data_IF_435537075550
#
_entry.id   IF_435537075550
#
_cell.length_a   1.000
_cell.length_b   1.000
_cell.length_c   1.000
_cell.angle_alpha   90.00
_cell.angle_beta   90.00
_cell.angle_gamma   90.00
#
_symmetry.space_group_name_H-M   'P 1'
#
loop_
_entity.id
_entity.type
_entity.pdbx_description
1 polymer ?
#
# COMPACT_ATOMS: atom_id res chain seq x y z
N UNK A 1 -11.61 -17.82 -39.74
CA UNK A 1 -10.92 -17.99 -38.86
C UNK A 1 -10.49 -17.34 -38.04
N UNK A 2 -11.18 -16.63 -36.63
CA UNK A 2 -10.85 -15.95 -35.69
C UNK A 2 -10.37 -16.71 -34.37
N UNK A 3 -8.92 -16.57 -34.44
CA UNK A 3 -8.01 -17.11 -33.27
C UNK A 3 -8.92 -15.93 -31.91
N UNK A 4 -9.39 -16.71 -31.39
CA UNK A 4 -9.83 -16.30 -30.17
C UNK A 4 -8.14 -16.92 -29.16
N UNK A 5 -8.03 -15.99 -29.20
CA UNK A 5 -6.89 -15.89 -27.95
C UNK A 5 -7.56 -16.31 -26.35
N UNK A 6 -7.62 -17.44 -26.32
CA UNK A 6 -8.04 -17.93 -24.98
C UNK A 6 -7.13 -17.71 -23.75
N UNK A 7 -7.00 -16.08 -23.13
CA UNK A 7 -6.17 -15.54 -22.41
C UNK A 7 -6.74 -16.43 -21.10
N UNK A 8 -5.66 -17.52 -20.75
CA UNK A 8 -5.92 -17.91 -19.81
C UNK A 8 -6.54 -17.41 -18.61
N UNK A 9 -7.59 -17.96 -17.91
CA UNK A 9 -8.17 -17.50 -16.84
C UNK A 9 -7.10 -17.27 -15.82
N UNK A 10 -6.29 -16.23 -15.45
CA UNK A 10 -5.26 -15.92 -14.13
C UNK A 10 -5.91 -16.03 -13.21
N UNK A 11 -6.08 -17.42 -12.63
CA UNK A 11 -6.60 -17.96 -10.93
C UNK A 11 -5.77 -16.98 -10.17
N UNK A 12 -5.06 -16.37 -10.19
CA UNK A 12 -3.70 -15.25 -9.59
C UNK A 12 -5.24 -13.86 -9.14
N UNK A 13 -5.47 -14.17 -7.69
CA UNK A 13 -6.76 -13.10 -7.65
C UNK A 13 -5.94 -11.35 -7.19
N UNK A 14 -4.60 -11.27 -7.10
CA UNK A 14 -3.93 -10.61 -6.77
C UNK A 14 -2.64 -10.76 -8.18
N UNK A 15 -2.47 -9.27 -8.61
CA UNK A 15 -1.45 -9.13 -9.88
C UNK A 15 -0.67 -7.65 -9.65
N UNK A 16 0.53 -7.76 -8.97
CA UNK A 16 1.32 -7.17 -8.18
C UNK A 16 2.52 -6.38 -9.63
N UNK A 17 2.42 -4.85 -9.48
CA UNK A 17 3.47 -4.10 -10.49
C UNK A 17 3.96 -3.74 -9.99
N UNK A 18 5.41 -3.99 -9.85
CA UNK A 18 6.76 -3.59 -8.91
C UNK A 18 7.68 -3.59 -10.10
N UNK A 19 8.50 -2.20 -10.21
CA UNK A 19 9.98 -1.98 -10.81
C UNK A 19 10.56 -0.72 -10.49
N UNK A 20 11.11 -0.34 -11.03
CA UNK A 20 11.90 1.16 -11.11
C UNK A 20 11.15 2.43 -11.32
N UNK A 21 11.30 3.54 -10.97
CA UNK A 21 10.42 4.91 -11.11
C UNK A 21 10.74 4.45 -12.65
N UNK A 22 9.51 5.40 -13.32
CA UNK A 22 9.40 5.29 -15.07
C UNK A 22 9.46 4.34 -15.98
N UNK A 23 8.89 3.12 -15.45
CA UNK A 23 9.26 1.68 -16.30
C UNK A 23 7.65 1.77 -17.01
N UNK A 24 6.89 2.86 -16.73
CA UNK A 24 5.64 2.44 -17.05
C UNK A 24 4.41 1.50 -16.02
N UNK A 25 5.08 1.30 -14.36
CA UNK A 25 4.21 0.47 -14.20
C UNK A 25 2.51 0.93 -13.69
N UNK A 26 2.18 1.94 -13.28
CA UNK A 26 1.08 2.64 -13.11
C UNK A 26 0.27 2.68 -14.80
N UNK A 27 0.74 2.83 -15.68
CA UNK A 27 0.28 2.44 -17.10
C UNK A 27 -0.38 0.76 -17.28
N UNK A 28 0.88 0.02 -17.19
CA UNK A 28 0.57 -1.34 -17.14
C UNK A 28 -0.98 -1.77 -16.56
N UNK A 29 -0.77 -1.31 -14.95
CA UNK A 29 -1.16 -1.68 -13.89
C UNK A 29 -2.68 -1.30 -14.69
N UNK A 30 -3.00 0.20 -14.37
CA UNK A 30 -4.23 0.36 -14.82
C UNK A 30 -4.89 -0.32 -16.41
N UNK A 31 -3.90 -0.33 -17.32
CA UNK A 31 -4.89 -1.40 -18.62
C UNK A 31 -5.17 -2.50 -18.20
N UNK A 32 -4.33 -3.36 -17.28
CA UNK A 32 -4.86 -4.52 -16.87
C UNK A 32 -6.24 -4.61 -15.89
N UNK A 33 -6.22 -3.98 -15.13
CA UNK A 33 -7.49 -3.31 -14.18
C UNK A 33 -8.27 -3.08 -14.99
N UNK A 34 -8.19 -2.58 -16.26
CA UNK A 34 -9.42 -1.89 -17.36
C UNK A 34 -9.55 -3.11 -17.65
N UNK A 35 -8.58 -3.67 -18.96
CA UNK A 35 -8.55 -5.30 -19.33
C UNK A 35 -9.97 -5.90 -18.60
N UNK A 36 -9.58 -6.56 -17.51
CA UNK A 36 -10.46 -7.72 -16.43
C UNK A 36 -12.10 -6.55 -16.77
N UNK A 37 -11.91 -5.21 -16.07
CA UNK A 37 -13.31 -4.71 -15.20
C UNK A 37 -14.28 -4.50 -16.80
N UNK A 38 -13.25 -4.46 -17.95
CA UNK A 38 -14.13 -4.20 -19.55
C UNK A 38 -14.66 -5.63 -19.56
N UNK A 39 -14.03 -6.80 -19.65
CA UNK A 39 -14.62 -8.27 -19.75
C UNK A 39 -15.52 -8.67 -18.57
N UNK A 40 -16.02 -7.46 -17.61
CA UNK A 40 -17.00 -7.85 -16.38
C UNK A 40 -16.63 -8.17 -15.03
N UNK A 41 -15.28 -8.61 -14.88
CA UNK A 41 -14.68 -9.22 -13.86
C UNK A 41 -14.74 -7.80 -12.68
N UNK A 42 -15.37 -8.38 -11.90
CA UNK A 42 -15.58 -6.76 -10.33
C UNK A 42 -13.55 -6.85 -10.31
N UNK A 43 -13.31 -5.72 -10.50
CA UNK A 43 -11.74 -5.16 -10.49
C UNK A 43 -11.99 -4.52 -9.60
N UNK A 44 -9.98 -4.45 -8.65
CA UNK A 44 -10.07 -3.38 -7.85
C UNK A 44 -8.62 -3.42 -8.76
N UNK A 45 -8.16 -1.61 -9.04
CA UNK A 45 -7.23 -1.23 -9.28
C UNK A 45 -6.80 -0.09 -7.85
N UNK A 46 -5.57 -1.05 -7.11
CA UNK A 46 -5.12 0.00 -5.66
C UNK A 46 -3.76 0.43 -6.39
N UNK A 47 -3.42 1.77 -5.71
CA UNK A 47 -2.06 1.96 -6.18
C UNK A 47 -1.79 2.51 -4.66
N UNK A 48 -0.60 1.93 -4.07
CA UNK A 48 0.16 2.61 -3.06
C UNK A 48 1.41 3.44 -3.29
N UNK A 49 1.90 3.90 -4.83
CA UNK A 49 2.60 5.37 -4.75
C UNK A 49 2.11 6.57 -4.07
N UNK A 50 2.82 7.08 -3.18
CA UNK A 50 2.03 8.60 -2.98
C UNK A 50 1.93 9.78 -4.02
N UNK A 51 2.15 9.50 -4.96
CA UNK A 51 1.85 10.51 -5.82
C UNK A 51 0.74 9.89 -6.60
N UNK A 52 -0.39 10.99 -6.70
CA UNK A 52 -1.35 10.62 -7.09
C UNK A 52 -1.70 10.24 -8.89
N UNK A 53 -1.86 9.26 -9.26
CA UNK A 53 -1.71 9.17 -11.16
C UNK A 53 -2.99 8.08 -11.77
N UNK A 54 -3.15 7.19 -11.10
CA UNK A 54 -4.48 6.24 -11.19
C UNK A 54 -5.90 6.85 -10.93
N UNK A 55 -6.15 7.99 -10.09
CA UNK A 55 -7.22 9.19 -10.20
C UNK A 55 -6.90 9.79 -11.70
N UNK A 56 -5.94 10.44 -11.93
CA UNK A 56 -5.66 11.10 -13.62
C UNK A 56 -5.75 10.08 -14.75
N UNK A 57 -5.31 8.73 -14.35
CA UNK A 57 -5.60 7.77 -15.69
C UNK A 57 -7.18 7.97 -15.74
N UNK A 58 -7.96 7.16 -15.02
CA UNK A 58 -8.86 7.02 -14.89
C UNK A 58 -10.27 8.46 -14.75
N UNK A 59 -9.79 9.41 -14.63
CA UNK A 59 -10.59 10.76 -14.86
C UNK A 59 -11.25 10.67 -13.30
N UNK A 60 -11.51 9.78 -12.28
CA UNK A 60 -11.97 9.85 -11.18
C UNK A 60 -12.47 11.33 -10.40
N UNK A 61 -13.48 11.33 -10.13
CA UNK A 61 -13.97 12.41 -9.62
C UNK A 61 -14.34 14.11 -10.48
N UNK A 62 -13.52 13.79 -11.77
CA UNK A 62 -13.87 14.75 -12.60
C UNK A 62 -14.94 14.25 -13.82
N UNK A 63 -15.31 15.33 -14.49
CA UNK A 63 -16.35 15.11 -15.63
C UNK A 63 -15.26 14.53 -16.63
N UNK A 64 -15.54 13.57 -16.80
CA UNK A 64 -14.89 12.55 -17.88
C UNK A 64 -14.73 13.23 -19.28
N UNK A 65 -13.63 13.33 -19.80
CA UNK A 65 -13.15 13.42 -21.36
C UNK A 65 -13.57 12.76 -22.68
N UNK A 66 -13.33 11.25 -22.00
CA UNK A 66 -14.03 10.50 -22.96
C UNK A 66 -15.07 9.13 -21.79
N UNK A 67 -14.91 8.09 -22.49
CA UNK A 67 -15.66 6.81 -21.98
C UNK A 67 -15.41 7.07 -20.57
N UNK A 68 -17.01 6.70 -19.62
CA UNK A 68 -16.43 6.17 -18.24
C UNK A 68 -15.89 4.79 -17.96
N UNK A 69 -15.26 4.81 -17.02
CA UNK A 69 -14.36 3.28 -16.62
C UNK A 69 -16.17 2.39 -16.48
N UNK A 70 -15.79 1.25 -16.29
CA UNK A 70 -16.55 -0.15 -16.43
C UNK A 70 -17.24 0.40 -14.86
N UNK A 71 -18.36 0.01 -15.10
CA UNK A 71 -18.87 0.39 -13.00
C UNK A 71 -18.38 -1.27 -12.32
N UNK A 72 -17.93 -2.44 -12.84
CA UNK A 72 -16.93 -3.18 -12.64
C UNK A 72 -15.48 -2.97 -11.84
N UNK A 73 -15.05 -1.75 -12.17
CA UNK A 73 -14.13 -1.11 -11.81
C UNK A 73 -13.85 -0.40 -10.55
N UNK A 74 -13.19 -0.59 -9.76
CA UNK A 74 -12.79 0.32 -8.62
C UNK A 74 -11.47 0.40 -8.95
N UNK A 75 -11.52 1.92 -8.24
CA UNK A 75 -10.06 2.62 -8.35
C UNK A 75 -9.42 3.13 -6.71
N UNK A 76 -8.88 2.70 -5.94
CA UNK A 76 -8.24 3.25 -5.12
C UNK A 76 -6.48 3.91 -5.24
N UNK A 77 -6.41 5.25 -4.04
CA UNK A 77 -5.07 5.70 -3.93
C UNK A 77 -4.85 5.64 -2.74
N UNK A 78 -4.29 4.51 -1.88
CA UNK A 78 -4.06 4.47 -0.89
C UNK A 78 -2.68 5.77 -0.03
N UNK A 79 -3.22 6.64 0.44
CA UNK A 79 -2.47 7.81 0.72
C UNK A 79 -1.86 7.59 2.50
N UNK A 80 -0.82 8.59 3.06
CA UNK A 80 -0.54 8.72 4.22
C UNK A 80 -1.51 8.45 5.44
N UNK A 81 -2.77 9.14 5.23
CA UNK A 81 -3.82 9.10 6.11
C UNK A 81 -4.20 7.98 6.27
N UNK A 82 -4.57 7.54 5.31
CA UNK A 82 -4.87 5.75 5.49
C UNK A 82 -5.11 4.67 5.80
N UNK A 83 -3.12 4.46 5.71
CA UNK A 83 -1.60 3.83 6.54
C UNK A 83 -2.29 3.68 8.01
N UNK A 84 -2.45 5.56 8.57
CA UNK A 84 -2.46 5.92 9.64
C UNK A 84 -3.56 5.08 10.46
N UNK A 85 -4.77 5.52 9.51
CA UNK A 85 -5.81 4.64 10.41
C UNK A 85 -6.10 3.66 10.50
N UNK A 86 -5.68 2.55 9.24
CA UNK A 86 -4.96 1.48 9.34
C UNK A 86 -4.48 0.75 10.67
N UNK A 87 -3.49 1.46 10.72
CA UNK A 87 -2.09 1.47 11.62
C UNK A 87 -2.89 1.24 13.47
N UNK A 88 -3.69 2.54 13.29
CA UNK A 88 -4.36 2.82 14.43
C UNK A 88 -5.54 2.26 15.07
N UNK A 89 -6.21 1.85 14.18
CA UNK A 89 -7.36 0.51 14.39
C UNK A 89 -6.92 -0.54 14.73
N UNK A 90 -5.60 -1.29 14.12
CA UNK A 90 -5.44 -2.85 14.32
C UNK A 90 -4.56 -3.36 15.48
N UNK A 91 -3.42 -1.84 15.59
CA UNK A 91 -2.47 -1.75 16.50
C UNK A 91 -2.14 -0.25 17.36
N UNK A 92 -2.53 0.41 17.41
CA UNK A 92 -2.23 2.10 17.81
C UNK A 92 -2.33 1.79 19.23
N UNK A 93 -3.23 1.18 20.09
CA UNK A 93 -3.94 1.15 21.53
C UNK A 93 -2.97 0.36 21.80
N UNK A 94 -2.93 -1.09 21.66
CA UNK A 94 -2.09 -1.95 22.33
C UNK A 94 -0.48 -1.58 21.88
N UNK A 95 0.25 -0.66 21.26
CA UNK A 95 1.69 -0.83 21.05
C UNK A 95 1.92 0.32 22.00
N UNK A 96 1.23 1.57 21.70
CA UNK A 96 1.16 2.55 22.67
C UNK A 96 1.55 2.26 24.19
N UNK A 97 0.25 1.21 24.67
CA UNK A 97 0.21 1.07 26.18
C UNK A 97 1.73 0.08 26.61
N UNK A 98 2.47 -0.24 25.78
CA UNK A 98 4.03 -0.64 26.00
C UNK A 98 4.75 0.54 26.00
N UNK A 99 4.71 1.06 25.16
CA UNK A 99 5.76 2.10 24.28
C UNK A 99 5.95 3.08 25.35
N UNK A 100 4.58 3.74 25.90
CA UNK A 100 4.57 4.84 26.55
C UNK A 100 4.64 4.43 28.09
N UNK A 101 4.81 3.41 28.89
CA UNK A 101 5.75 2.78 29.97
C UNK A 101 7.25 3.08 30.04
N UNK A 102 7.94 3.32 28.93
CA UNK A 102 9.33 3.77 28.64
C UNK A 102 9.57 5.26 28.33
N UNK A 103 8.58 5.82 27.39
CA UNK A 103 8.73 7.20 26.67
C UNK A 103 7.34 8.27 27.02
N UNK A 104 7.67 9.10 27.68
CA UNK A 104 7.12 10.44 27.60
C UNK A 104 6.81 11.24 25.94
N UNK A 105 5.30 10.37 25.75
CA UNK A 105 4.93 10.93 24.43
C UNK A 105 3.72 11.20 24.66
N UNK A 106 2.84 12.11 23.23
CA UNK A 106 1.91 12.19 23.34
C UNK A 106 0.98 10.78 22.40
N UNK A 107 -0.30 10.46 22.15
CA UNK A 107 -0.71 9.57 21.86
C UNK A 107 -0.46 9.55 19.60
N UNK A 108 -1.02 10.82 19.71
CA UNK A 108 -1.00 11.63 18.33
C UNK A 108 0.62 11.27 17.65
N UNK A 109 1.57 12.24 18.73
CA UNK A 109 2.85 12.00 18.44
C UNK A 109 3.46 10.88 17.80
N UNK A 110 3.09 9.28 19.29
CA UNK A 110 3.85 8.27 18.90
C UNK A 110 2.60 7.90 17.29
N UNK A 111 1.99 7.89 16.95
CA UNK A 111 0.74 7.51 15.77
C UNK A 111 2.06 8.15 14.42
N UNK A 112 2.06 9.37 14.63
CA UNK A 112 3.07 10.30 13.56
C UNK A 112 4.28 9.09 13.56
N UNK A 113 5.12 9.47 14.79
CA UNK A 113 6.32 8.56 14.49
C UNK A 113 6.33 6.86 13.85
N UNK A 114 5.15 6.16 14.51
CA UNK A 114 5.55 5.11 13.65
C UNK A 114 5.47 4.82 12.69
N UNK A 115 4.11 5.74 11.72
CA UNK A 115 3.64 5.50 10.21
C UNK A 115 4.40 6.14 9.54
N UNK A 116 5.16 7.38 10.00
CA UNK A 116 6.12 8.39 9.11
C UNK A 116 7.57 8.02 8.92
N UNK A 117 8.24 8.01 10.31
CA UNK A 117 9.31 8.15 10.27
C UNK A 117 9.82 6.31 10.59
N UNK A 118 9.04 5.00 10.90
CA UNK A 118 9.66 3.99 10.63
C UNK A 118 9.75 3.49 9.40
N UNK A 119 10.56 3.11 8.76
CA UNK A 119 10.98 2.90 7.60
C UNK A 119 10.16 1.46 7.78
N UNK A 120 9.42 1.17 6.42
CA UNK A 120 9.12 0.05 5.76
C UNK A 120 7.88 -0.36 6.17
N UNK A 121 7.20 0.52 7.71
CA UNK A 121 6.04 0.05 7.97
C UNK A 121 5.14 0.48 7.25
N UNK A 122 4.69 1.16 6.61
CA UNK A 122 3.84 2.23 5.14
C UNK A 122 3.80 0.13 4.37
N UNK A 123 4.77 0.11 4.05
CA UNK A 123 5.04 -0.94 3.14
C UNK A 123 3.99 -2.18 3.35
N UNK A 124 4.56 -2.78 5.05
CA UNK A 124 3.85 -3.93 5.84
C UNK A 124 2.45 -3.35 5.56
N UNK A 125 1.83 -2.49 6.09
CA UNK A 125 0.54 -2.43 5.87
C UNK A 125 -0.13 -1.95 4.60
N UNK A 126 0.74 -1.89 3.46
CA UNK A 126 0.02 -2.42 2.14
C UNK A 126 0.06 -3.70 2.31
N UNK A 127 0.96 -4.33 2.12
CA UNK A 127 0.94 -5.65 1.79
C UNK A 127 0.00 -6.29 3.00
N UNK A 128 -0.44 -6.24 4.23
CA UNK A 128 -1.64 -6.89 4.81
C UNK A 128 -2.88 -5.98 4.65
N UNK A 129 -3.17 -5.08 3.81
CA UNK A 129 -4.52 -4.58 3.33
C UNK A 129 -4.60 -5.09 1.77
N UNK A 130 -3.91 -5.62 0.97
CA UNK A 130 -4.15 -6.35 -0.26
C UNK A 130 -4.14 -7.84 0.10
N UNK A 131 -3.76 -8.61 1.21
CA UNK A 131 -4.16 -9.74 1.52
C UNK A 131 -4.94 -9.73 2.44
N UNK A 132 -5.66 -8.49 2.77
CA UNK A 132 -7.31 -8.61 3.58
C UNK A 132 -8.17 -8.45 2.48
N UNK A 133 -8.09 -7.54 1.41
CA UNK A 133 -8.57 -7.64 0.20
C UNK A 133 -8.95 -8.85 -0.60
N UNK A 134 -7.92 -9.81 -0.35
CA UNK A 134 -7.82 -11.04 -0.83
C UNK A 134 -8.47 -12.06 -0.21
N UNK A 135 -8.77 -12.28 1.07
CA UNK A 135 -9.53 -12.84 1.55
C UNK A 135 -11.15 -12.41 1.45
N UNK A 136 -11.71 -11.24 1.51
CA UNK A 136 -12.93 -11.20 1.33
C UNK A 136 -13.91 -11.01 0.83
N UNK A 137 -13.46 -11.50 -0.53
CA UNK A 137 -13.89 -12.35 -1.75
C UNK A 137 -14.94 -11.17 -2.65
N UNK A 138 -14.94 -10.10 -2.51
CA UNK A 138 -15.36 -8.40 -2.66
C UNK A 138 -15.18 -8.61 -4.47
N UNK A 139 -13.49 -8.28 -4.85
CA UNK A 139 -13.46 -8.66 -5.93
C UNK A 139 -12.82 -9.82 -6.15
N UNK A 140 -12.78 -9.70 -7.43
CA UNK A 140 -12.51 -11.29 -8.23
C UNK A 140 -10.99 -11.08 -8.61
N UNK A 141 -10.30 -8.92 -8.69
CA UNK A 141 -9.45 -9.36 -9.35
C UNK A 141 -8.98 -8.35 -8.89
N UNK A 142 -7.53 -7.98 -7.84
CA UNK A 142 -6.81 -6.97 -7.36
C UNK A 142 -5.51 -6.63 -7.74
N UNK A 143 -5.64 -5.29 -8.81
CA UNK A 143 -4.49 -5.21 -9.72
C UNK A 143 -3.67 -4.21 -8.45
N UNK A 144 -2.21 -4.28 -8.06
CA UNK A 144 -1.40 -3.38 -7.45
C UNK A 144 -0.39 -2.55 -7.83
N UNK A 145 -0.85 -1.48 -8.10
CA UNK A 145 0.25 -0.57 -8.42
C UNK A 145 1.08 -0.27 -7.36
N UNK A 146 2.35 -0.68 -7.02
CA UNK A 146 3.40 -0.50 -6.17
C UNK A 146 4.33 1.23 -6.57
N UNK A 147 4.45 1.87 -5.19
CA UNK A 147 5.25 2.52 -5.20
C UNK A 147 7.25 1.93 -5.84
N UNK A 148 8.04 2.72 -6.50
CA UNK A 148 8.99 2.37 -6.74
C UNK A 148 10.68 1.52 -6.03
N UNK A 149 10.53 0.40 -6.48
CA UNK A 149 11.02 -0.58 -5.63
C UNK A 149 12.38 -0.05 -4.89
N UNK A 150 13.06 1.14 -5.15
CA UNK A 150 14.10 1.83 -4.43
C UNK A 150 13.84 2.07 -3.27
N UNK A 151 12.33 2.09 -2.82
CA UNK A 151 11.92 2.44 -1.72
C UNK A 151 11.21 1.79 -0.82
N UNK A 152 10.60 0.21 -1.72
CA UNK A 152 10.16 -1.09 -1.04
C UNK A 152 11.32 -2.29 -0.80
N UNK A 153 12.51 -1.94 -1.18
CA UNK A 153 13.67 -2.57 -1.10
C UNK A 153 14.06 -2.26 0.47
N UNK A 154 13.43 -1.32 1.53
CA UNK A 154 14.01 -0.75 2.47
C UNK A 154 13.57 -1.88 3.58
N UNK A 155 12.43 -2.83 3.40
CA UNK A 155 12.35 -3.84 4.06
C UNK A 155 13.53 -4.56 4.34
N UNK A 156 13.99 -5.19 3.32
CA UNK A 156 15.31 -5.94 3.34
C UNK A 156 16.33 -5.34 4.59
N UNK A 157 16.57 -3.99 4.88
CA UNK A 157 17.28 -3.98 5.66
C UNK A 157 17.02 -3.47 7.08
N UNK A 158 15.38 -3.39 7.12
CA UNK A 158 14.72 -3.16 8.37
C UNK A 158 15.06 -3.71 9.82
N UNK A 159 15.97 -5.34 9.85
CA UNK A 159 16.23 -5.67 10.78
C UNK A 159 17.55 -5.15 11.26
N UNK A 160 18.56 -4.18 10.23
CA UNK A 160 19.67 -3.67 10.88
C UNK A 160 19.50 -2.02 11.27
N UNK A 161 18.23 -1.95 10.48
CA UNK A 161 17.64 -0.49 10.96
C UNK A 161 17.29 -0.49 12.05
N UNK A 162 16.38 -1.21 12.72
CA UNK A 162 15.64 -1.25 13.89
C UNK A 162 17.40 -2.27 14.95
N UNK A 163 18.15 -2.13 14.35
CA UNK A 163 19.31 -2.59 14.96
C UNK A 163 20.36 -1.55 15.42
N UNK A 164 20.04 -0.71 14.69
CA UNK A 164 20.82 0.76 14.98
C UNK A 164 20.34 1.18 15.66
N UNK A 165 19.02 1.67 15.52
CA UNK A 165 17.62 2.80 16.56
C UNK A 165 17.93 2.16 17.87
N UNK A 166 17.70 0.55 17.64
CA UNK A 166 17.27 -0.42 19.25
C UNK A 166 18.76 -0.25 20.14
N UNK A 167 20.37 0.07 18.91
CA UNK A 167 21.70 0.52 19.90
C UNK A 167 21.88 1.36 20.31
N UNK A 168 20.97 2.58 20.12
CA UNK A 168 21.37 3.60 20.35
C UNK A 168 20.41 3.80 21.23
N UNK A 169 19.47 3.10 22.03
CA UNK A 169 18.71 3.26 22.81
C UNK A 169 19.06 3.18 24.67
N UNK A 170 19.92 2.43 24.33
CA UNK A 170 20.64 1.75 25.26
C UNK A 170 21.37 2.76 26.22
N UNK A 171 22.10 3.41 24.99
CA UNK A 171 23.41 4.58 25.26
C UNK A 171 22.79 5.64 25.76
N UNK A 172 21.51 6.10 25.46
CA UNK A 172 20.55 7.22 25.61
C UNK A 172 19.95 6.96 27.36
N UNK A 173 19.31 5.75 27.18
CA UNK A 173 18.70 5.30 28.84
C UNK A 173 19.96 5.29 29.92
N UNK A 174 21.24 4.74 29.60
CA UNK A 174 22.15 4.32 30.56
C UNK A 174 22.60 6.22 31.22
N UNK A 175 22.09 7.08 30.32
CA UNK A 175 22.52 8.65 30.89
C UNK A 175 21.31 9.21 31.65
N UNK A 176 20.33 8.85 31.43
CA UNK A 176 19.02 9.18 32.05
C UNK A 176 18.47 8.15 33.50
N UNK A 177 19.38 7.58 34.08
CA UNK A 177 19.68 7.85 35.88
C UNK A 177 20.59 8.30 36.26
N UNK A 178 19.72 9.72 36.54
CA UNK A 178 20.05 10.05 37.97
C UNK A 178 18.96 10.40 39.07
#
# INVERSE_FOLDING_TARGET
MTHSCACRNDERRVVMFAGKGGVGKTTCAAATALHHASSGVRTLIVSTDPTPSLSHIFEVGRSPRGNKPPQSLRVEEIGVDRVKQMWDEKFGREVYGVFSSFVDIGYEEFVEFVTEVLPGMRDEFMVDYIRELSLKNEYEKVVWDTAPLGQTLGLLNMPSMLGKHLKTAPRIYSRLKL
#
